data_IF_136137456004
#
_entry.id   IF_136137456004
#
_cell.length_a   1.000
_cell.length_b   1.000
_cell.length_c   1.000
_cell.angle_alpha   90.00
_cell.angle_beta   90.00
_cell.angle_gamma   90.00
#
_symmetry.space_group_name_H-M   'P 1'
#
loop_
_entity.id
_entity.type
_entity.pdbx_description
1 polymer ?
#
# COMPACT_ATOMS: atom_id res chain seq x y z
N UNK A 1 -12.33 16.38 38.62
CA UNK A 1 -11.52 15.40 38.33
C UNK A 1 -10.97 15.76 36.80
N UNK A 2 -9.82 16.22 36.58
CA UNK A 2 -9.38 16.66 35.60
C UNK A 2 -9.13 15.34 34.68
N UNK A 3 -8.93 15.54 32.81
CA UNK A 3 -8.65 14.92 32.19
C UNK A 3 -8.85 13.26 31.66
N UNK A 4 -9.35 13.09 30.80
CA UNK A 4 -8.55 13.68 29.24
C UNK A 4 -9.99 13.06 28.20
N UNK A 5 -10.49 14.06 27.88
CA UNK A 5 -10.92 14.23 26.30
C UNK A 5 -9.74 15.05 25.22
N UNK A 6 -9.46 14.42 24.31
CA UNK A 6 -8.66 15.20 23.30
C UNK A 6 -9.17 16.79 22.91
N UNK A 7 -8.21 17.35 23.38
CA UNK A 7 -8.78 19.13 23.16
C UNK A 7 -8.14 19.05 21.25
N UNK A 8 -9.46 19.41 20.81
CA UNK A 8 -9.19 19.71 19.11
C UNK A 8 -9.08 20.98 19.13
N UNK A 9 -8.43 21.10 18.51
CA UNK A 9 -8.19 23.01 18.12
C UNK A 9 -8.76 22.74 17.01
N UNK A 10 -9.44 24.00 16.73
CA UNK A 10 -10.44 23.97 15.22
C UNK A 10 -10.08 25.46 15.03
N UNK A 11 -10.00 25.32 13.91
CA UNK A 11 -9.72 26.93 13.38
C UNK A 11 -10.93 26.81 11.79
N UNK A 12 -11.60 27.99 11.90
CA UNK A 12 -12.42 28.31 11.06
C UNK A 12 -10.99 28.95 10.35
N UNK A 13 -10.94 29.52 8.86
CA UNK A 13 -10.39 30.22 8.23
C UNK A 13 -10.32 29.62 6.79
N UNK A 14 -11.17 30.91 6.03
CA UNK A 14 -11.20 30.85 4.44
C UNK A 14 -9.57 32.33 4.19
N UNK A 15 -8.67 31.67 4.32
CA UNK A 15 -7.43 32.65 3.62
C UNK A 15 -6.26 32.18 3.53
N UNK A 16 -6.05 32.51 1.99
CA UNK A 16 -4.77 31.75 1.28
C UNK A 16 -3.38 32.46 1.64
N UNK A 17 -2.77 33.02 2.75
CA UNK A 17 -1.86 33.44 3.48
C UNK A 17 -1.39 32.29 5.14
N UNK A 18 -2.58 31.36 5.07
CA UNK A 18 -2.39 30.32 6.27
C UNK A 18 -2.54 28.76 5.96
N UNK A 19 -1.21 27.93 5.48
CA UNK A 19 -1.92 26.71 5.31
C UNK A 19 -2.72 25.69 6.47
N UNK A 20 -3.43 25.47 6.44
CA UNK A 20 -4.26 24.81 7.67
C UNK A 20 -4.18 23.53 6.97
N UNK A 21 -3.32 22.66 8.22
CA UNK A 21 -3.40 21.44 7.63
C UNK A 21 -4.32 20.95 8.39
N UNK A 22 -5.93 20.17 7.93
CA UNK A 22 -6.45 19.11 8.84
C UNK A 22 -6.26 17.55 7.69
N UNK A 23 -6.02 16.67 9.37
CA UNK A 23 -6.06 15.13 8.65
C UNK A 23 -7.83 15.01 8.78
N UNK A 24 -8.03 14.54 7.21
CA UNK A 24 -9.38 14.02 7.09
C UNK A 24 -9.18 12.64 7.49
N UNK A 25 -10.64 12.61 8.20
CA UNK A 25 -10.44 10.75 8.91
C UNK A 25 -10.63 9.75 7.66
N UNK A 26 -10.33 8.62 7.60
CA UNK A 26 -10.43 7.57 6.51
C UNK A 26 -12.32 7.50 6.31
N UNK A 27 -12.61 7.08 5.53
CA UNK A 27 -14.05 7.55 4.72
C UNK A 27 -14.85 6.39 4.99
N UNK A 28 -14.29 5.46 5.06
CA UNK A 28 -14.83 3.76 5.39
C UNK A 28 -14.43 2.81 5.95
N UNK A 29 -12.83 2.89 6.25
CA UNK A 29 -12.21 1.94 7.02
C UNK A 29 -12.57 2.21 8.90
N UNK A 30 -12.87 0.98 9.39
CA UNK A 30 -12.98 1.59 11.10
C UNK A 30 -11.72 0.27 12.02
N UNK A 31 -11.77 0.45 13.17
CA UNK A 31 -10.83 -0.18 13.50
C UNK A 31 -11.30 -2.10 13.55
N UNK A 32 -13.03 -2.24 13.55
CA UNK A 32 -13.05 -3.41 13.87
C UNK A 32 -13.24 -4.05 12.17
N UNK A 33 -12.79 -3.50 11.40
CA UNK A 33 -12.37 -4.18 10.18
C UNK A 33 -10.89 -4.12 10.35
N UNK A 34 -10.21 -5.97 10.00
CA UNK A 34 -9.45 -6.25 9.52
C UNK A 34 -9.08 -5.25 8.00
N UNK A 35 -7.33 -4.74 7.67
CA UNK A 35 -6.89 -4.15 7.35
C UNK A 35 -6.61 -5.37 5.91
N UNK A 36 -7.38 -5.38 4.77
CA UNK A 36 -7.41 -6.10 3.46
C UNK A 36 -6.27 -6.75 3.15
N UNK A 37 -6.02 -8.22 2.83
CA UNK A 37 -4.61 -8.75 2.73
C UNK A 37 -4.79 -9.11 0.77
N UNK A 38 -3.97 -9.60 0.19
CA UNK A 38 -3.70 -9.68 -1.29
C UNK A 38 -5.12 -10.04 -1.72
N UNK A 39 -5.89 -10.70 -1.01
CA UNK A 39 -7.14 -11.69 -2.16
C UNK A 39 -8.54 -10.52 -2.30
N UNK A 40 -8.86 -9.75 -1.26
CA UNK A 40 -9.66 -8.80 -2.03
C UNK A 40 -9.32 -8.05 -3.23
N UNK A 41 -8.27 -7.59 -3.51
CA UNK A 41 -7.51 -6.55 -4.69
C UNK A 41 -7.42 -7.77 -5.66
N UNK A 42 -6.99 -8.86 -5.65
CA UNK A 42 -6.86 -9.60 -6.45
C UNK A 42 -8.18 -10.17 -6.94
N UNK A 43 -9.18 -10.33 -7.02
CA UNK A 43 -10.41 -10.27 -6.89
C UNK A 43 -10.71 -9.24 -7.87
N UNK A 44 -10.59 -7.96 -7.25
CA UNK A 44 -11.28 -6.61 -8.05
C UNK A 44 -10.54 -6.61 -9.55
N UNK A 45 -9.34 -6.93 -9.09
CA UNK A 45 -8.53 -6.60 -10.40
C UNK A 45 -8.57 -7.56 -11.28
N UNK A 46 -8.66 -9.11 -11.04
CA UNK A 46 -9.75 -10.18 -12.08
C UNK A 46 -10.82 -9.41 -12.08
N UNK A 47 -11.87 -8.59 -12.12
CA UNK A 47 -12.81 -8.49 -12.71
C UNK A 47 -13.91 -9.21 -11.79
N UNK A 48 -13.98 -10.49 -11.03
CA UNK A 48 -14.22 -11.60 -9.90
C UNK A 48 -15.39 -10.89 -9.01
N UNK A 49 -14.99 -9.61 -8.52
CA UNK A 49 -15.73 -9.13 -7.52
C UNK A 49 -15.99 -7.72 -7.65
N UNK A 50 -16.86 -6.63 -7.41
CA UNK A 50 -17.18 -5.39 -7.89
C UNK A 50 -16.34 -4.72 -6.67
N UNK A 51 -15.69 -3.77 -7.08
CA UNK A 51 -14.91 -2.79 -5.36
C UNK A 51 -15.91 -2.15 -4.72
N UNK A 52 -16.31 -2.82 -3.46
CA UNK A 52 -17.13 -2.32 -2.76
C UNK A 52 -16.48 -1.42 -1.36
N UNK A 53 -15.18 -1.54 -1.16
CA UNK A 53 -14.68 -0.70 0.03
C UNK A 53 -13.85 0.78 -0.91
N UNK A 54 -13.29 2.21 -0.47
CA UNK A 54 -12.54 2.64 -1.22
C UNK A 54 -11.27 2.24 -1.84
N UNK A 55 -10.31 1.85 -0.56
CA UNK A 55 -9.51 0.73 -1.37
C UNK A 55 -9.24 0.30 -2.37
N UNK A 56 -10.59 -0.59 -2.54
CA UNK A 56 -11.08 -1.23 -3.92
C UNK A 56 -11.24 -0.75 -4.90
N UNK A 57 -11.91 0.28 -4.58
CA UNK A 57 -12.24 1.33 -6.06
C UNK A 57 -11.21 2.11 -6.39
N UNK A 58 -10.07 2.70 -5.34
CA UNK A 58 -8.74 2.93 -5.77
C UNK A 58 -7.72 2.29 -6.56
N UNK A 59 -7.83 0.79 -6.01
CA UNK A 59 -7.23 0.05 -6.82
C UNK A 59 -7.85 -0.24 -8.06
N UNK A 60 -8.92 -0.53 -8.72
CA UNK A 60 -9.32 -0.21 -9.96
C UNK A 60 -9.39 0.94 -10.31
N UNK A 61 -8.68 2.07 -10.44
CA UNK A 61 -8.09 2.84 -10.99
C UNK A 61 -6.58 2.67 -10.84
N UNK A 62 -5.72 2.38 -10.01
CA UNK A 62 -4.54 1.40 -10.44
C UNK A 62 -4.22 0.83 -11.14
N UNK A 63 -5.29 0.08 -11.52
CA UNK A 63 -5.16 -0.97 -13.05
C UNK A 63 -5.42 -0.16 -14.05
N UNK A 64 -6.26 1.08 -14.32
CA UNK A 64 -6.47 1.65 -15.15
C UNK A 64 -4.79 2.38 -15.28
N UNK A 65 -4.49 2.66 -14.73
CA UNK A 65 -3.00 3.74 -14.15
C UNK A 65 -1.74 2.47 -15.03
N UNK A 66 -1.91 1.51 -14.26
CA UNK A 66 -0.78 0.98 -14.89
C UNK A 66 -0.90 0.33 -16.43
N UNK A 67 -2.10 -0.36 -16.55
CA UNK A 67 -2.32 -0.65 -18.03
C UNK A 67 -2.02 0.27 -19.26
N UNK A 68 -2.28 1.50 -18.80
CA UNK A 68 -1.61 2.99 -20.12
C UNK A 68 -0.72 2.97 -20.09
N UNK A 69 0.33 2.81 -18.81
CA UNK A 69 1.57 2.89 -18.87
C UNK A 69 2.01 1.55 -19.05
N UNK A 70 1.46 0.71 -19.26
CA UNK A 70 2.22 -1.05 -19.69
C UNK A 70 1.73 -0.71 -21.47
N UNK A 71 0.98 0.06 -22.24
CA UNK A 71 0.29 -0.20 -23.14
C UNK A 71 1.13 0.87 -24.24
N UNK A 72 0.92 2.06 -23.65
CA UNK A 72 1.61 3.95 -23.82
C UNK A 72 2.86 3.60 -24.12
N UNK A 73 3.86 3.36 -22.82
CA UNK A 73 4.97 2.76 -22.54
C UNK A 73 5.37 4.40 -22.71
N UNK A 74 4.74 5.24 -21.79
CA UNK A 74 5.23 6.81 -22.47
C UNK A 74 6.79 7.30 -21.75
N UNK A 75 7.03 8.20 -22.78
CA UNK A 75 8.55 8.84 -22.91
C UNK A 75 8.74 10.14 -22.29
N UNK A 76 7.53 10.88 -22.48
CA UNK A 76 7.63 12.35 -22.38
C UNK A 76 7.91 12.70 -20.51
N UNK A 77 8.95 13.20 -20.21
CA UNK A 77 9.16 13.53 -18.87
C UNK A 77 7.84 13.63 -18.39
N UNK A 78 7.45 14.49 -18.40
CA UNK A 78 5.67 15.66 -18.18
C UNK A 78 4.64 14.76 -18.32
N UNK A 79 4.73 14.39 -18.96
CA UNK A 79 3.55 12.49 -19.05
C UNK A 79 3.57 11.93 -18.21
N UNK A 80 5.29 11.10 -17.38
CA UNK A 80 5.59 10.61 -16.78
C UNK A 80 5.40 10.91 -15.02
N UNK A 81 5.89 12.57 -15.08
CA UNK A 81 5.64 13.34 -14.02
C UNK A 81 3.71 12.83 -13.65
N UNK A 82 3.07 13.31 -14.17
CA UNK A 82 1.30 13.34 -13.84
C UNK A 82 0.80 11.99 -13.54
N UNK A 83 1.50 11.34 -14.48
CA UNK A 83 1.44 9.53 -14.24
C UNK A 83 1.76 9.26 -12.34
N UNK A 84 2.89 9.62 -12.64
CA UNK A 84 3.54 9.51 -10.81
C UNK A 84 2.54 10.07 -10.29
N UNK A 85 1.75 11.16 -10.13
CA UNK A 85 1.64 11.78 -9.56
C UNK A 85 0.45 11.42 -9.11
N UNK A 86 -0.62 10.83 -10.00
CA UNK A 86 -2.06 9.86 -9.87
C UNK A 86 -1.49 8.94 -9.39
N UNK A 87 -0.65 7.94 -9.27
CA UNK A 87 0.16 6.96 -8.22
C UNK A 87 -0.03 7.21 -7.18
N UNK A 88 0.88 8.35 -6.74
CA UNK A 88 1.35 8.64 -5.57
C UNK A 88 -0.20 9.10 -5.07
N UNK A 89 -1.21 9.90 -5.55
CA UNK A 89 -2.00 9.79 -5.09
C UNK A 89 -3.21 8.54 -4.63
N UNK A 90 -3.36 7.93 -5.45
CA UNK A 90 -3.84 6.85 -5.32
C UNK A 90 -3.58 6.10 -4.35
N UNK A 91 -1.96 5.73 -3.64
CA UNK A 91 -1.06 5.38 -2.93
C UNK A 91 -1.57 6.05 -1.48
N UNK A 92 -1.69 7.35 -1.43
CA UNK A 92 -1.71 7.92 -0.10
C UNK A 92 -3.77 7.62 0.31
N UNK A 93 -4.62 7.97 -1.17
CA UNK A 93 -5.72 7.16 -0.42
C UNK A 93 -5.80 6.02 0.26
N UNK A 94 -4.91 4.93 -0.15
CA UNK A 94 -5.22 3.61 0.09
C UNK A 94 -4.57 3.74 1.63
N UNK A 95 -3.26 4.65 2.05
CA UNK A 95 -2.29 4.19 2.99
C UNK A 95 -3.76 4.97 4.04
N UNK A 96 -4.44 6.25 3.70
CA UNK A 96 -5.01 7.13 4.21
C UNK A 96 -6.41 5.97 4.89
N UNK A 97 -7.09 4.90 4.22
CA UNK A 97 -8.00 4.03 4.80
C UNK A 97 -7.41 2.77 5.67
N UNK A 98 -6.40 2.97 5.11
CA UNK A 98 -5.44 1.51 5.75
C UNK A 98 -5.01 1.86 7.44
N UNK A 99 -4.57 3.34 7.71
CA UNK A 99 -4.98 4.05 8.67
C UNK A 99 -6.07 3.64 9.41
N UNK A 100 -7.32 3.66 9.22
CA UNK A 100 -8.37 3.28 10.05
C UNK A 100 -8.52 2.03 10.35
N UNK A 101 -8.07 1.45 9.87
CA UNK A 101 -8.07 -0.70 10.03
C UNK A 101 -7.20 -0.79 11.35
N UNK A 102 -6.09 0.47 11.27
CA UNK A 102 -4.92 0.33 12.33
C UNK A 102 -4.86 0.62 13.61
N UNK A 103 -5.72 2.13 13.31
CA UNK A 103 -6.05 2.61 14.46
C UNK A 103 -5.83 2.19 15.97
N UNK A 104 -6.53 1.31 16.10
CA UNK A 104 -6.52 0.77 17.37
C UNK A 104 -5.36 -0.92 17.97
N UNK A 105 -4.66 -0.61 16.67
CA UNK A 105 -3.85 -1.95 17.16
C UNK A 105 -2.91 -1.50 17.75
N UNK A 106 -2.84 -2.57 19.19
CA UNK A 106 -1.66 -1.86 19.95
C UNK A 106 -0.49 -2.17 19.42
N UNK A 107 0.70 -1.27 19.69
CA UNK A 107 1.85 -1.87 19.35
C UNK A 107 2.76 -1.40 20.75
N UNK A 108 4.61 -1.81 20.45
CA UNK A 108 4.97 -1.50 21.65
C UNK A 108 6.00 -0.30 21.41
N UNK A 109 6.91 0.14 22.10
CA UNK A 109 7.72 1.03 21.54
C UNK A 109 8.65 1.18 20.61
N UNK A 110 8.94 -0.10 20.79
CA UNK A 110 10.01 -0.69 19.80
C UNK A 110 9.85 -1.66 18.93
N UNK A 111 8.46 -1.34 18.23
CA UNK A 111 7.90 -2.25 17.14
C UNK A 111 8.62 -1.62 16.03
N UNK A 112 9.24 -3.03 15.24
CA UNK A 112 9.85 -1.97 13.81
C UNK A 112 8.61 -1.43 12.84
N UNK A 113 9.41 -0.31 12.13
CA UNK A 113 8.53 0.12 10.81
C UNK A 113 8.83 -0.47 10.02
N UNK A 114 8.16 -0.90 8.75
CA UNK A 114 7.97 -1.14 7.80
C UNK A 114 8.61 -0.04 6.82
N UNK A 115 9.49 -0.58 6.03
CA UNK A 115 10.14 0.25 4.56
C UNK A 115 9.72 0.89 3.95
N UNK A 116 8.42 0.44 3.46
CA UNK A 116 7.02 0.60 2.38
C UNK A 116 5.39 0.91 3.02
N UNK A 117 5.09 2.25 2.51
CA UNK A 117 3.85 1.93 3.33
C UNK A 117 2.41 0.94 2.63
N UNK A 118 1.48 1.10 3.13
CA UNK A 118 0.91 -0.24 2.57
C UNK A 118 0.31 0.26 1.26
N UNK A 119 -0.30 1.15 0.89
CA UNK A 119 -0.47 1.78 -0.59
C UNK A 119 0.37 1.51 -1.80
N UNK A 120 1.85 1.12 -1.21
CA UNK A 120 2.76 1.01 -2.16
C UNK A 120 2.89 -0.37 -2.24
N UNK A 121 2.55 -1.02 -1.57
CA UNK A 121 2.59 -2.70 -1.39
C UNK A 121 0.70 -2.70 -2.14
N UNK A 122 0.03 -2.45 -2.64
CA UNK A 122 -0.75 -2.28 -3.43
C UNK A 122 -0.56 -2.17 -4.39
N UNK A 123 -0.27 -0.59 -4.82
CA UNK A 123 0.33 -0.61 -5.87
C UNK A 123 1.43 -1.18 -6.77
N UNK A 124 1.68 -2.05 -5.74
CA UNK A 124 3.42 -2.65 -6.67
C UNK A 124 2.32 -4.31 -7.02
N UNK A 125 1.48 -4.71 -5.80
CA UNK A 125 0.73 -6.08 -6.48
C UNK A 125 -0.32 -5.64 -7.67
N UNK A 126 -0.70 -4.89 -7.67
CA UNK A 126 -1.91 -4.11 -8.64
C UNK A 126 -0.75 -4.88 -9.80
N UNK A 127 0.46 -3.87 -10.15
CA UNK A 127 1.23 -3.55 -11.29
C UNK A 127 2.31 -5.34 -11.33
N UNK A 128 2.59 -5.88 -10.57
CA UNK A 128 2.60 -7.34 -10.79
C UNK A 128 1.73 -8.45 -11.08
N UNK A 129 0.52 -7.73 -10.86
CA UNK A 129 -0.66 -9.06 -11.12
C UNK A 129 -1.17 -8.34 -12.39
N UNK A 130 -0.71 -7.01 -13.53
CA UNK A 130 -1.15 -6.78 -14.68
C UNK A 130 0.11 -7.52 -15.21
N UNK A 131 1.58 -7.45 -15.01
CA UNK A 131 2.39 -7.81 -15.79
C UNK A 131 2.13 -9.37 -16.13
N UNK A 132 1.56 -10.30 -14.94
CA UNK A 132 1.49 -11.26 -15.52
C UNK A 132 -0.07 -11.50 -16.41
N UNK A 133 -1.12 -11.09 -15.91
CA UNK A 133 -2.27 -10.83 -16.77
C UNK A 133 -1.91 -10.81 -18.62
N UNK A 134 -1.17 -9.69 -18.65
CA UNK A 134 -0.45 -9.29 -19.99
C UNK A 134 -0.05 -10.36 -20.67
N UNK A 135 1.01 -10.70 -19.90
CA UNK A 135 2.30 -11.82 -19.94
C UNK A 135 2.05 -13.11 -19.71
N UNK A 136 1.21 -13.58 -19.05
CA UNK A 136 0.96 -15.16 -19.62
C UNK A 136 1.16 -16.04 -20.17
N UNK A 137 0.65 -15.57 -21.42
CA UNK A 137 1.32 -16.18 -22.45
C UNK A 137 2.70 -16.08 -23.28
N UNK A 138 3.34 -15.45 -22.60
CA UNK A 138 4.80 -15.03 -23.43
C UNK A 138 5.49 -15.99 -22.62
N UNK A 139 6.57 -17.28 -23.69
CA UNK A 139 7.00 -17.72 -22.36
C UNK A 139 8.54 -17.17 -21.82
N UNK A 140 8.97 -16.40 -22.45
CA UNK A 140 9.80 -15.13 -21.75
C UNK A 140 9.47 -14.58 -20.80
N UNK A 141 8.68 -14.37 -20.07
CA UNK A 141 8.13 -13.72 -19.19
C UNK A 141 6.82 -14.84 -17.89
N UNK A 142 6.29 -15.51 -18.30
CA UNK A 142 5.38 -16.17 -18.17
C UNK A 142 5.81 -16.72 -16.61
N UNK A 143 7.19 -17.20 -16.36
CA UNK A 143 7.84 -17.92 -15.04
C UNK A 143 8.13 -16.86 -13.96
N UNK A 144 8.95 -15.69 -14.65
CA UNK A 144 9.18 -14.92 -13.78
C UNK A 144 8.18 -14.06 -13.58
N UNK A 145 7.42 -13.53 -14.09
CA UNK A 145 5.76 -12.53 -13.88
C UNK A 145 5.00 -13.68 -12.73
N UNK A 146 4.43 -14.68 -12.97
CA UNK A 146 3.89 -15.84 -11.95
C UNK A 146 4.99 -15.87 -10.62
N UNK A 147 6.66 -16.10 -10.28
CA UNK A 147 6.96 -16.25 -9.53
C UNK A 147 7.14 -14.68 -8.99
N UNK A 148 7.39 -13.72 -9.77
CA UNK A 148 7.19 -11.87 -9.05
C UNK A 148 6.11 -11.73 -8.33
N UNK A 149 4.67 -12.10 -9.26
CA UNK A 149 3.76 -11.89 -8.07
C UNK A 149 3.35 -12.81 -6.88
N UNK A 150 3.71 -14.04 -7.11
CA UNK A 150 3.17 -15.20 -5.97
C UNK A 150 4.56 -14.45 -4.99
N UNK A 151 5.36 -14.12 -5.12
CA UNK A 151 6.76 -13.74 -3.90
C UNK A 151 5.82 -12.01 -3.50
N UNK A 152 5.34 -11.37 -4.43
CA UNK A 152 4.26 -9.98 -3.82
C UNK A 152 3.47 -10.27 -2.75
N UNK A 153 2.25 -11.37 -3.33
CA UNK A 153 1.50 -12.04 -2.67
C UNK A 153 1.75 -12.38 -1.16
N UNK A 154 2.58 -13.05 -1.20
CA UNK A 154 3.03 -13.82 0.04
C UNK A 154 3.99 -12.98 0.96
N UNK A 155 4.98 -12.11 0.53
CA UNK A 155 5.32 -10.71 1.67
C UNK A 155 4.28 -9.95 1.75
N UNK A 156 2.89 -9.64 0.83
CA UNK A 156 2.28 -8.20 1.63
C UNK A 156 0.80 -9.19 2.33
N UNK A 157 0.59 -10.27 2.39
CA UNK A 157 0.53 -11.07 3.31
C UNK A 157 0.75 -11.17 4.76
N UNK A 158 2.17 -11.39 4.59
CA UNK A 158 2.68 -11.45 5.71
C UNK A 158 3.16 -10.13 6.51
N UNK A 159 3.05 -9.13 5.28
CA UNK A 159 3.11 -7.65 6.17
C UNK A 159 1.47 -7.18 7.13
N UNK A 160 1.05 -7.77 6.34
CA UNK A 160 -1.01 -7.63 7.13
C UNK A 160 -0.76 -8.11 8.85
N UNK A 161 -0.70 -9.97 8.35
CA UNK A 161 -0.80 -10.35 9.76
C UNK A 161 0.45 -10.02 10.77
N UNK A 162 1.29 -9.16 10.58
CA UNK A 162 2.53 -8.19 11.22
C UNK A 162 2.01 -7.31 11.83
N UNK A 163 1.26 -6.17 11.04
CA UNK A 163 0.73 -4.87 11.29
C UNK A 163 -0.89 -5.22 12.38
N UNK A 164 -1.21 -6.13 11.72
CA UNK A 164 -2.89 -6.58 12.33
C UNK A 164 -2.02 -7.44 14.10
N UNK A 165 -1.18 -8.16 14.58
CA UNK A 165 -0.36 -8.68 15.67
C UNK A 165 -0.04 -7.78 15.85
N UNK A 166 0.28 -6.72 15.79
CA UNK A 166 0.75 -5.51 16.39
C UNK A 166 2.39 -5.24 16.14
N UNK A 167 2.99 -6.51 15.59
CA UNK A 167 4.37 -6.43 15.55
C UNK A 167 5.31 -5.83 14.30
N UNK A 168 4.33 -5.16 13.49
CA UNK A 168 5.19 -4.33 12.88
C UNK A 168 4.60 -2.87 12.70
N UNK A 169 4.79 -1.63 12.65
CA UNK A 169 3.66 -0.52 12.26
C UNK A 169 4.34 0.29 10.63
N UNK A 170 2.75 0.76 9.61
CA UNK A 170 3.26 1.31 8.73
C UNK A 170 3.84 2.60 9.23
N UNK A 171 4.17 3.23 8.14
CA UNK A 171 4.58 4.77 7.89
C UNK A 171 3.03 5.22 7.75
N UNK A 172 3.20 6.67 8.34
CA UNK A 172 2.17 7.29 8.15
C UNK A 172 1.46 8.03 6.49
N UNK A 173 2.95 8.36 6.12
CA UNK A 173 2.84 8.67 4.69
C UNK A 173 4.08 7.92 3.77
N UNK A 174 3.57 8.09 3.01
CA UNK A 174 4.65 7.87 1.57
C UNK A 174 5.60 9.51 1.72
N UNK A 175 7.61 9.16 2.12
CA UNK A 175 8.42 9.97 2.35
C UNK A 175 8.23 10.33 0.76
N UNK A 176 9.53 11.46 0.80
CA UNK A 176 10.23 11.54 -0.36
C UNK A 176 11.29 10.36 -0.85
N UNK A 177 11.18 9.90 -1.94
CA UNK A 177 11.83 8.50 -2.40
C UNK A 177 13.47 8.95 -1.70
N UNK A 178 13.70 7.82 -0.85
CA UNK A 178 15.55 8.10 0.40
C UNK A 178 15.36 8.48 1.19
N UNK A 179 13.94 8.52 1.93
CA UNK A 179 14.12 8.93 3.38
C UNK A 179 13.22 7.91 4.48
N UNK A 180 13.03 6.90 3.82
CA UNK A 180 12.10 5.96 4.65
C UNK A 180 10.89 5.01 3.97
N UNK A 181 11.00 5.73 2.45
CA UNK A 181 9.89 4.87 2.02
C UNK A 181 10.68 4.15 0.48
N UNK A 182 11.06 2.87 0.28
CA UNK A 182 10.95 1.90 -0.59
C UNK A 182 10.24 1.77 -1.48
N UNK A 183 10.29 2.47 -3.14
CA UNK A 183 9.64 1.51 -4.21
C UNK A 183 10.79 1.04 -5.27
N UNK A 184 10.29 0.03 -5.41
CA UNK A 184 9.49 -1.10 -5.21
C UNK A 184 9.79 -1.43 -3.57
N UNK A 185 8.57 -2.17 -3.30
CA UNK A 185 8.20 -2.22 -1.57
C UNK A 185 9.53 -3.84 -1.32
N UNK A 186 10.39 -3.69 -0.26
CA UNK A 186 10.91 -4.82 0.34
C UNK A 186 10.38 -5.21 1.57
N UNK A 187 10.72 -6.61 1.59
CA UNK A 187 10.45 -7.85 1.93
C UNK A 187 10.64 -7.01 3.46
N UNK A 188 9.57 -7.23 4.74
CA UNK A 188 9.96 -6.56 5.77
C UNK A 188 11.06 -7.46 6.79
N UNK A 189 10.88 -8.71 6.84
CA UNK A 189 11.66 -9.66 7.43
C UNK A 189 12.70 -9.83 6.19
N UNK A 190 14.22 -9.79 6.47
CA UNK A 190 15.27 -10.68 5.79
C UNK A 190 14.46 -12.09 5.54
N UNK A 191 14.76 -12.81 4.55
CA UNK A 191 14.49 -14.18 4.59
C UNK A 191 15.48 -14.94 5.69
N UNK A 192 14.82 -15.50 6.43
CA UNK A 192 15.71 -16.36 7.76
C UNK A 192 16.82 -17.15 7.14
N UNK A 193 17.87 -16.46 7.06
CA UNK A 193 19.22 -17.31 6.66
C UNK A 193 19.02 -18.57 7.15
N UNK A 194 19.21 -18.97 5.98
CA UNK A 194 18.74 -21.04 6.47
C UNK A 194 20.07 -21.02 7.05
N UNK A 195 20.12 -20.62 8.45
CA UNK A 195 21.47 -21.09 9.08
C UNK A 195 21.36 -22.60 9.13
N UNK A 196 21.90 -23.14 8.24
CA UNK A 196 22.34 -24.41 7.83
C UNK A 196 22.77 -24.50 8.57
N UNK A 197 22.29 -25.26 9.68
CA UNK A 197 22.63 -26.47 10.42
C UNK A 197 22.18 -27.74 9.78
N UNK A 198 23.35 -28.34 10.14
CA UNK A 198 23.73 -29.65 9.97
C UNK A 198 25.01 -30.26 9.56
N UNK A 199 25.72 -31.20 10.54
CA UNK A 199 26.18 -31.30 11.71
C UNK A 199 27.92 -32.15 11.46
N UNK A 200 28.68 -31.94 12.57
CA UNK A 200 29.25 -32.58 12.47
C UNK A 200 30.52 -31.79 13.57
#
# INVERSE_FOLDING_TARGET
MPEDRPQHTVYYGFDPTRPVAFTVPPVEATPEQPLPDAGPFLRVCAGVAEPTTVIERVTVQLVGLWRHIHEQRPRDPGELEKLNEQINLSIWFIDREAGGHIKEVAHQADTPLAPSTYGQWVAWLVWKYLLYALRQNDPAHRERDAAELNWCIESFNELVVAVQAGRLRLPPEQGPEGDGTEFPPRRVWPESSTTGRNPA
#
